data_IF_616350154638
#
_entry.id   IF_616350154638
#
_cell.length_a   1.000
_cell.length_b   1.000
_cell.length_c   1.000
_cell.angle_alpha   90.00
_cell.angle_beta   90.00
_cell.angle_gamma   90.00
#
_symmetry.space_group_name_H-M   'P 1'
#
loop_
_entity.id
_entity.type
_entity.pdbx_description
1 polymer ?
#
# COMPACT_ATOMS: atom_id res chain seq x y z
N UNK A 1 7.31 -0.65 -20.46
CA UNK A 1 7.11 -1.64 -19.68
C UNK A 1 6.00 -2.25 -18.56
N UNK A 2 4.94 -1.83 -18.57
CA UNK A 2 3.33 -2.64 -18.50
C UNK A 2 2.53 -3.01 -19.44
N UNK A 3 2.46 -2.14 -20.05
CA UNK A 3 1.89 -2.30 -21.79
C UNK A 3 2.15 -3.32 -22.62
N UNK A 4 3.37 -3.42 -22.16
CA UNK A 4 4.69 -4.49 -23.21
C UNK A 4 4.52 -5.57 -22.64
N UNK A 5 3.88 -5.86 -21.54
CA UNK A 5 4.53 -7.11 -20.46
C UNK A 5 5.75 -7.28 -19.62
N UNK A 6 6.26 -6.99 -19.70
CA UNK A 6 7.49 -6.69 -18.91
C UNK A 6 7.42 -5.63 -17.55
N UNK A 7 6.06 -5.57 -16.92
CA UNK A 7 6.43 -5.37 -15.63
C UNK A 7 4.56 -5.61 -15.36
N UNK A 8 4.37 -5.95 -13.97
CA UNK A 8 2.88 -6.18 -13.35
C UNK A 8 2.52 -4.85 -13.34
N UNK A 9 0.95 -4.98 -13.55
CA UNK A 9 0.47 -3.10 -13.22
C UNK A 9 -0.01 -2.68 -11.84
N UNK A 10 0.46 -3.59 -11.01
CA UNK A 10 0.39 -3.15 -9.21
C UNK A 10 1.22 -2.05 -8.92
N UNK A 11 0.66 -1.35 -8.22
CA UNK A 11 1.11 0.25 -7.59
C UNK A 11 2.77 -0.40 -7.27
N UNK A 12 2.65 -1.01 -6.20
CA UNK A 12 4.23 -1.40 -5.66
C UNK A 12 5.08 -1.46 -6.49
N UNK A 13 4.87 -2.30 -7.67
CA UNK A 13 5.64 -2.63 -8.48
C UNK A 13 6.25 -1.79 -9.46
N UNK A 14 4.59 -0.79 -9.83
CA UNK A 14 5.30 0.04 -10.47
C UNK A 14 6.00 1.40 -9.74
N UNK A 15 5.51 1.73 -8.17
CA UNK A 15 6.44 2.46 -7.82
C UNK A 15 8.05 2.42 -7.72
N UNK A 16 8.25 0.60 -7.21
CA UNK A 16 9.81 0.20 -7.06
C UNK A 16 10.53 0.78 -8.59
N UNK A 17 9.85 0.23 -9.63
CA UNK A 17 10.49 0.59 -10.67
C UNK A 17 10.74 1.98 -11.94
N UNK A 18 9.64 2.90 -11.32
CA UNK A 18 9.60 4.09 -11.72
C UNK A 18 10.27 5.50 -11.02
N UNK A 19 10.24 5.15 -9.48
CA UNK A 19 10.52 6.40 -8.27
C UNK A 19 12.35 6.33 -8.54
N UNK A 20 13.04 5.21 -8.72
CA UNK A 20 14.50 5.37 -8.74
C UNK A 20 14.82 5.89 -10.07
N UNK A 21 14.12 5.04 -11.09
CA UNK A 21 14.68 5.90 -12.42
C UNK A 21 14.19 7.20 -12.48
N UNK A 22 13.76 8.09 -11.68
CA UNK A 22 13.27 9.56 -11.43
C UNK A 22 14.21 9.80 -9.96
N UNK A 23 15.14 9.19 -9.38
CA UNK A 23 16.37 9.77 -9.05
C UNK A 23 16.08 9.49 -7.46
N UNK A 24 14.63 8.54 -7.13
CA UNK A 24 14.70 8.49 -6.09
C UNK A 24 15.19 7.84 -4.96
N UNK A 25 15.86 7.88 -3.52
CA UNK A 25 16.72 6.66 -3.56
C UNK A 25 15.92 6.00 -2.76
N UNK A 26 16.29 4.30 -2.51
CA UNK A 26 15.50 3.15 -2.55
C UNK A 26 14.62 3.22 -0.81
N UNK A 27 15.54 4.11 0.57
CA UNK A 27 14.41 4.74 1.57
C UNK A 27 13.33 5.65 1.19
N UNK A 28 13.69 6.46 0.81
CA UNK A 28 13.12 7.45 0.18
C UNK A 28 11.30 7.15 -0.46
N UNK A 29 11.97 5.90 -1.88
CA UNK A 29 10.53 5.61 -2.55
C UNK A 29 10.05 4.85 -1.24
N UNK A 30 10.48 4.05 -0.29
CA UNK A 30 10.20 3.60 0.20
C UNK A 30 9.04 3.68 1.49
N UNK A 31 9.47 4.72 1.70
CA UNK A 31 9.13 5.97 2.62
C UNK A 31 7.78 6.56 2.33
N UNK A 32 7.94 7.15 1.30
CA UNK A 32 6.86 7.47 0.21
C UNK A 32 5.79 6.36 0.07
N UNK A 33 6.05 5.16 -0.30
CA UNK A 33 5.04 4.16 -0.70
C UNK A 33 4.29 3.95 1.01
N UNK A 34 5.27 3.35 1.90
CA UNK A 34 4.39 3.51 3.51
C UNK A 34 3.83 4.74 4.02
N UNK A 35 3.51 5.66 3.47
CA UNK A 35 2.75 7.11 3.83
C UNK A 35 1.76 7.17 2.87
N UNK A 36 1.92 6.93 1.95
CA UNK A 36 0.93 6.57 0.96
C UNK A 36 -0.38 5.86 1.40
N UNK A 37 -0.03 4.40 1.49
CA UNK A 37 -0.83 3.49 2.11
C UNK A 37 -1.33 4.30 3.11
N UNK A 38 -0.52 4.23 4.19
CA UNK A 38 -1.44 4.51 5.58
C UNK A 38 -2.39 6.20 5.47
N UNK A 39 -2.11 6.92 4.40
CA UNK A 39 -2.77 7.87 4.09
C UNK A 39 -4.29 6.94 3.32
N UNK A 40 -4.00 6.62 2.49
CA UNK A 40 -5.12 6.32 1.35
C UNK A 40 -6.13 5.65 2.19
N UNK A 41 -5.81 4.82 3.77
CA UNK A 41 -6.52 4.09 4.40
C UNK A 41 -7.22 4.97 5.11
N UNK A 42 -6.57 5.66 5.94
CA UNK A 42 -6.92 6.45 6.72
C UNK A 42 -8.30 7.57 6.22
N UNK A 43 -7.90 8.02 4.80
CA UNK A 43 -8.99 8.74 3.92
C UNK A 43 -10.17 7.91 3.90
N UNK A 44 -9.86 6.94 3.55
CA UNK A 44 -10.72 5.97 3.42
C UNK A 44 -11.72 6.01 4.66
N UNK A 45 -11.30 5.60 5.81
CA UNK A 45 -11.92 5.38 6.91
C UNK A 45 -12.49 6.97 7.20
N UNK A 46 -12.75 8.20 6.81
CA UNK A 46 -12.90 9.01 7.40
C UNK A 46 -13.89 9.45 6.53
N UNK A 47 -14.04 8.82 5.38
CA UNK A 47 -15.40 9.19 3.65
C UNK A 47 -15.79 8.20 4.58
N UNK A 48 -15.96 7.03 4.65
CA UNK A 48 -16.76 5.55 5.48
C UNK A 48 -17.40 6.37 6.82
N UNK A 49 -17.31 7.71 7.36
CA UNK A 49 -17.63 8.01 8.78
C UNK A 49 -17.19 7.21 9.61
N UNK A 50 -15.90 6.39 9.53
CA UNK A 50 -15.62 5.45 10.87
C UNK A 50 -14.89 6.15 12.13
N UNK A 51 -14.15 6.91 11.26
CA UNK A 51 -13.40 7.77 12.25
C UNK A 51 -13.57 9.53 11.58
N UNK A 52 -13.26 10.23 12.95
CA UNK A 52 -12.97 12.00 12.55
C UNK A 52 -11.63 12.36 11.71
N UNK A 53 -11.63 13.51 11.38
CA UNK A 53 -10.17 14.03 10.82
C UNK A 53 -9.31 14.11 11.81
N UNK A 54 -9.47 14.38 13.11
CA UNK A 54 -8.23 14.08 14.20
C UNK A 54 -7.47 12.62 14.21
N UNK A 55 -8.98 11.82 14.81
CA UNK A 55 -8.51 10.80 14.70
C UNK A 55 -7.85 10.03 13.63
N UNK A 56 -7.92 10.63 12.28
CA UNK A 56 -7.13 10.01 11.47
C UNK A 56 -5.69 10.79 10.97
N UNK A 57 -5.26 11.67 11.81
CA UNK A 57 -4.29 12.32 11.49
C UNK A 57 -3.48 11.62 13.28
N UNK A 58 -4.40 11.20 13.95
CA UNK A 58 -3.78 10.58 14.80
C UNK A 58 -3.23 9.26 14.85
N UNK A 59 -3.81 8.19 14.00
CA UNK A 59 -3.72 6.91 13.66
C UNK A 59 -2.57 7.45 12.15
N UNK A 60 -2.44 8.33 11.56
CA UNK A 60 -1.07 8.23 10.70
C UNK A 60 -0.48 8.69 11.00
N UNK A 61 -0.07 9.71 11.94
CA UNK A 61 1.04 9.61 12.79
C UNK A 61 1.66 8.54 14.20
N UNK A 62 0.93 7.99 14.59
CA UNK A 62 1.40 6.40 15.17
C UNK A 62 1.72 5.96 14.25
N UNK A 63 1.21 5.46 12.90
CA UNK A 63 1.99 4.86 12.00
C UNK A 63 3.29 4.80 11.47
N UNK A 64 3.79 6.00 11.49
CA UNK A 64 4.92 6.68 10.44
C UNK A 64 6.31 6.01 11.24
N UNK A 65 6.60 5.44 12.95
CA UNK A 65 7.22 4.73 13.30
C UNK A 65 7.54 3.37 13.05
N UNK A 66 5.55 2.77 12.89
CA UNK A 66 5.99 1.63 12.55
C UNK A 66 6.38 1.16 11.36
N UNK A 67 6.02 2.12 9.96
CA UNK A 67 6.87 2.52 8.80
C UNK A 67 8.18 2.42 8.76
N UNK A 68 9.14 3.53 9.48
CA UNK A 68 10.03 3.34 9.66
C UNK A 68 10.56 1.98 9.97
N UNK A 69 10.41 1.33 11.14
CA UNK A 69 10.79 0.08 11.75
C UNK A 69 10.54 -0.98 10.87
N UNK A 70 9.68 -1.08 9.92
CA UNK A 70 9.53 -2.21 8.84
C UNK A 70 10.41 -1.98 7.90
N UNK A 71 11.00 -0.92 7.29
CA UNK A 71 12.13 -0.26 6.48
C UNK A 71 13.21 -0.75 6.38
N UNK A 72 13.69 -0.73 8.53
CA UNK A 72 14.80 -1.00 8.45
C UNK A 72 14.98 -2.51 8.50
N UNK A 73 14.11 -3.62 7.78
CA UNK A 73 13.82 -4.88 8.05
C UNK A 73 14.64 -5.36 7.05
N UNK A 74 15.54 -6.43 6.49
CA UNK A 74 16.29 -6.77 5.19
C UNK A 74 15.46 -7.36 4.37
N UNK A 75 14.75 -6.98 3.21
CA UNK A 75 14.24 -7.56 2.12
C UNK A 75 14.97 -9.07 1.70
N UNK A 76 14.33 -9.90 2.29
CA UNK A 76 14.99 -11.36 1.80
C UNK A 76 15.53 -11.59 0.62
N UNK A 77 16.78 -12.23 0.41
CA UNK A 77 17.12 -12.63 -0.99
C UNK A 77 16.59 -13.63 -1.73
N UNK A 78 15.66 -13.60 -2.55
CA UNK A 78 14.54 -14.75 -3.22
C UNK A 78 15.90 -16.13 -3.24
N UNK A 79 14.76 -17.11 -3.22
CA UNK A 79 16.17 -18.29 -4.04
C UNK A 79 15.96 -18.87 -5.06
N UNK A 80 15.07 -17.98 -5.65
CA UNK A 80 15.41 -18.45 -7.75
C UNK A 80 14.52 -16.86 -7.86
N UNK A 81 13.38 -17.13 -9.03
CA UNK A 81 12.19 -16.20 -9.60
C UNK A 81 11.89 -15.33 -7.69
N UNK A 82 11.53 -14.26 -8.47
CA UNK A 82 10.79 -12.97 -7.01
C UNK A 82 9.14 -13.71 -7.58
N UNK A 83 9.27 -13.68 -6.44
CA UNK A 83 7.56 -14.40 -6.09
C UNK A 83 6.48 -13.10 -5.08
N UNK A 84 6.09 -12.21 -5.95
CA UNK A 84 5.52 -11.61 -5.03
C UNK A 84 4.22 -12.19 -4.44
N UNK A 85 4.12 -12.05 -3.35
CA UNK A 85 3.11 -12.88 -2.77
C UNK A 85 2.30 -11.94 -1.43
N UNK A 86 0.97 -11.93 -1.35
CA UNK A 86 -0.02 -11.07 -0.30
C UNK A 86 -0.60 -12.30 0.40
N UNK A 87 -0.72 -12.20 1.68
CA UNK A 87 -1.93 -13.06 2.17
C UNK A 87 -2.12 -12.40 3.54
N UNK A 88 -3.90 -11.74 3.34
CA UNK A 88 -4.06 -10.89 4.29
C UNK A 88 -5.85 -11.15 4.60
N UNK A 89 -6.00 -12.88 5.18
CA UNK A 89 -7.25 -13.46 5.03
C UNK A 89 -8.37 -12.69 5.06
N UNK A 90 -8.24 -10.99 6.11
CA UNK A 90 -9.33 -10.47 6.40
C UNK A 90 -9.80 -9.70 5.27
N UNK A 91 -8.60 -9.25 4.66
CA UNK A 91 -9.01 -7.99 3.65
C UNK A 91 -10.00 -8.88 2.42
N UNK A 92 -9.33 -9.86 1.93
CA UNK A 92 -9.86 -10.37 0.82
C UNK A 92 -11.38 -11.09 1.06
N UNK A 93 -11.78 -11.37 2.34
CA UNK A 93 -12.99 -11.63 2.71
C UNK A 93 -13.99 -10.85 2.39
N UNK A 94 -13.44 -9.42 3.25
CA UNK A 94 -14.06 -8.08 2.95
C UNK A 94 -14.37 -7.64 1.79
N UNK A 95 -13.28 -7.75 0.27
CA UNK A 95 -13.11 -7.70 -0.79
C UNK A 95 -14.10 -8.43 -1.55
N UNK A 96 -14.13 -9.61 -1.43
CA UNK A 96 -14.99 -10.32 -1.83
C UNK A 96 -16.52 -9.72 -1.12
N UNK A 97 -16.47 -9.42 -0.20
CA UNK A 97 -18.19 -9.18 0.87
C UNK A 97 -18.63 -7.45 0.18
N UNK A 98 -17.25 -6.97 -0.35
CA UNK A 98 -17.47 -5.64 -0.54
C UNK A 98 -17.85 -5.69 -1.93
N UNK A 99 -17.75 -6.75 -3.11
CA UNK A 99 -18.31 -7.13 -4.62
C UNK A 99 -19.66 -7.20 -4.54
N UNK A 100 -19.97 -7.51 -3.49
CA UNK A 100 -21.93 -7.83 -3.55
C UNK A 100 -22.50 -6.95 -2.89
N UNK A 101 -21.74 -6.05 -2.26
CA UNK A 101 -22.80 -4.88 -1.51
C UNK A 101 -23.28 -3.92 -2.51
N UNK A 102 -24.88 -3.58 -1.71
CA UNK A 102 -25.34 -2.51 -2.37
C UNK A 102 -25.06 -1.12 -2.73
N UNK A 103 -24.20 -0.75 -1.45
CA UNK A 103 -23.74 0.51 -1.93
C UNK A 103 -22.58 0.18 -2.29
N UNK A 104 -22.02 1.01 -2.93
CA UNK A 104 -20.16 1.07 -3.18
C UNK A 104 -19.58 2.78 -3.51
N UNK A 105 -19.38 3.10 -2.25
CA UNK A 105 -18.65 4.41 -2.25
C UNK A 105 -17.01 4.11 -2.75
N UNK A 106 -16.95 3.65 -3.40
CA UNK A 106 -15.69 3.22 -3.90
C UNK A 106 -15.39 1.95 -4.73
N UNK A 107 -14.11 2.32 -5.88
CA UNK A 107 -14.40 1.24 -7.01
C UNK A 107 -12.99 0.52 -6.70
N UNK A 108 -13.13 -0.73 -6.13
CA UNK A 108 -11.97 -1.91 -6.05
C UNK A 108 -11.86 -2.27 -7.49
#
# INVERSE_FOLDING_TARGET
>A
AVRAGGLLGHLPTVQGALWPALGLDERAAASVSGYLFVSGLTSAAVRLGAIGAIEAQRVLGGALPLIAELLEQPVPEPAGAVELTGFTPLIEIAAMRQAQAELRLFAN
#
